data_IF_732097937692
#
_entry.id   IF_732097937692
#
_cell.length_a   1.000
_cell.length_b   1.000
_cell.length_c   1.000
_cell.angle_alpha   90.00
_cell.angle_beta   90.00
_cell.angle_gamma   90.00
#
_symmetry.space_group_name_H-M   'P 1'
#
loop_
_entity.id
_entity.type
_entity.pdbx_description
1 polymer ?
#
# COMPACT_ATOMS: atom_id res chain seq x y z
N UNK A 1 -1.92 -7.99 -10.55
CA UNK A 1 -1.64 -7.97 -8.94
C UNK A 1 -0.73 -6.99 -8.67
N UNK A 2 -0.24 -6.11 -7.60
CA UNK A 2 0.44 -5.68 -6.49
C UNK A 2 0.66 -6.92 -5.53
N UNK A 3 1.61 -7.61 -5.66
CA UNK A 3 1.88 -8.00 -4.74
C UNK A 3 3.12 -8.10 -3.79
N UNK A 4 2.81 -7.69 -2.07
CA UNK A 4 3.80 -8.18 -1.47
C UNK A 4 3.37 -7.04 -0.15
N UNK A 5 4.39 -7.65 1.13
CA UNK A 5 4.14 -7.31 2.96
C UNK A 5 3.98 -6.16 3.19
N UNK A 6 3.30 -6.14 4.34
CA UNK A 6 2.85 -4.31 4.79
C UNK A 6 4.30 -3.61 4.74
N UNK A 7 3.29 -2.31 4.84
CA UNK A 7 4.57 -1.45 4.60
C UNK A 7 4.99 -0.94 3.63
N UNK A 8 5.24 -2.04 2.23
CA UNK A 8 6.06 -1.98 1.17
C UNK A 8 5.66 -0.88 0.02
N UNK A 9 4.60 0.17 0.36
CA UNK A 9 4.16 0.51 -0.72
C UNK A 9 3.33 0.44 -1.56
N UNK A 10 2.72 -0.92 -1.47
CA UNK A 10 1.44 -1.20 -3.06
C UNK A 10 0.30 -0.13 -3.02
N UNK A 11 -0.23 0.30 -1.85
CA UNK A 11 -1.16 1.16 -1.81
C UNK A 11 -0.92 2.52 -2.27
N UNK A 12 0.49 3.08 -2.12
CA UNK A 12 1.19 4.33 -2.93
C UNK A 12 1.15 4.19 -4.29
N UNK A 13 1.53 3.07 -4.90
CA UNK A 13 1.79 2.54 -5.94
C UNK A 13 0.75 2.81 -6.67
N UNK A 14 -0.81 1.86 -6.08
CA UNK A 14 -2.04 1.46 -6.61
C UNK A 14 -2.48 2.89 -7.10
N UNK A 15 -2.29 3.83 -6.06
CA UNK A 15 -2.66 6.00 -5.79
C UNK A 15 -2.14 6.26 -6.50
N UNK A 16 -1.15 5.71 -7.29
CA UNK A 16 -0.24 7.09 -8.32
C UNK A 16 -1.06 6.30 -9.79
N UNK A 17 -0.82 4.75 -10.12
CA UNK A 17 -1.67 4.46 -10.78
C UNK A 17 -3.05 4.98 -11.45
N UNK A 18 -3.86 5.07 -10.16
CA UNK A 18 -5.31 5.59 -10.34
C UNK A 18 -5.47 6.53 -11.18
N UNK A 19 -4.54 7.82 -11.81
CA UNK A 19 -4.46 8.94 -12.46
C UNK A 19 -5.17 8.29 -13.85
N UNK A 20 -3.80 7.62 -13.93
CA UNK A 20 -3.79 7.01 -15.33
C UNK A 20 -4.56 6.08 -16.03
N UNK A 21 -5.07 5.33 -14.67
CA UNK A 21 -6.14 4.40 -15.10
C UNK A 21 -7.57 4.62 -15.46
N UNK A 22 -7.99 6.14 -15.04
CA UNK A 22 -9.18 6.89 -14.94
C UNK A 22 -9.27 7.36 -16.13
N UNK A 23 -7.89 7.68 -16.82
CA UNK A 23 -7.62 8.11 -18.38
C UNK A 23 -7.90 7.29 -19.13
N UNK A 24 -7.12 5.92 -19.02
CA UNK A 24 -6.91 5.34 -20.59
C UNK A 24 -8.46 4.02 -20.23
N UNK A 25 -9.11 4.18 -18.74
CA UNK A 25 -10.10 3.38 -18.72
C UNK A 25 -11.16 3.54 -18.07
N UNK A 26 -11.97 4.63 -18.38
CA UNK A 26 -13.53 5.62 -17.96
C UNK A 26 -14.60 4.63 -17.54
N UNK A 27 -14.98 4.61 -16.48
CA UNK A 27 -16.46 4.29 -15.93
C UNK A 27 -15.48 2.65 -14.79
N UNK A 28 -14.26 3.15 -14.64
CA UNK A 28 -13.16 1.99 -13.56
C UNK A 28 -13.90 3.18 -12.02
N UNK A 29 -13.84 2.09 -10.96
CA UNK A 29 -14.03 1.88 -10.01
C UNK A 29 -13.03 1.71 -8.84
N UNK A 30 -12.91 2.15 -7.61
CA UNK A 30 -12.29 2.14 -6.78
C UNK A 30 -12.70 1.80 -5.46
N UNK A 31 -11.88 0.84 -4.66
CA UNK A 31 -12.23 0.54 -3.49
C UNK A 31 -11.41 -0.04 -2.37
N UNK A 32 -11.19 0.96 -0.91
CA UNK A 32 -10.02 0.05 -0.15
C UNK A 32 -10.83 -0.61 0.81
N UNK A 33 -9.95 -1.96 0.82
CA UNK A 33 -10.83 -2.73 2.12
C UNK A 33 -10.19 -2.65 2.77
N UNK A 34 -10.88 -2.03 4.28
CA UNK A 34 -10.04 -1.81 5.01
C UNK A 34 -10.94 -3.19 6.56
N UNK A 35 -10.06 -3.74 7.55
CA UNK A 35 -10.58 -4.34 8.23
C UNK A 35 -9.93 -4.09 9.59
N UNK A 36 -11.17 -3.94 10.30
CA UNK A 36 -10.79 -3.52 11.89
C UNK A 36 -10.26 -4.31 13.01
N UNK A 37 -9.31 -3.93 13.92
CA UNK A 37 -8.41 -4.61 15.00
C UNK A 37 -9.83 -4.98 15.69
N UNK A 38 -10.06 -6.01 15.56
CA UNK A 38 -11.34 -6.26 16.26
C UNK A 38 -11.78 -7.98 16.50
N UNK A 39 -12.66 -8.26 17.43
CA UNK A 39 -12.77 -10.09 17.87
C UNK A 39 -13.59 -10.29 16.50
N UNK A 40 -13.64 -11.79 16.06
CA UNK A 40 -14.32 -12.82 15.22
C UNK A 40 -15.91 -12.16 14.57
N UNK A 41 -16.70 -11.68 15.65
CA UNK A 41 -17.62 -11.67 15.19
C UNK A 41 -17.80 -9.95 14.02
N UNK A 42 -16.99 -9.00 14.51
CA UNK A 42 -16.52 -8.17 14.07
C UNK A 42 -16.14 -8.30 12.68
N UNK A 43 -15.59 -9.10 12.73
CA UNK A 43 -14.31 -9.67 11.59
C UNK A 43 -15.55 -10.08 10.26
N UNK A 44 -16.35 -11.16 11.11
CA UNK A 44 -17.76 -11.52 9.82
C UNK A 44 -18.69 -10.38 8.95
N UNK A 45 -18.84 -9.43 9.89
CA UNK A 45 -20.21 -8.12 9.48
C UNK A 45 -18.94 -7.24 8.13
N UNK A 46 -17.99 -7.73 8.62
CA UNK A 46 -16.56 -6.71 8.12
C UNK A 46 -16.48 -7.49 6.26
N UNK A 47 -16.17 -8.43 6.38
CA UNK A 47 -15.87 -9.42 5.30
C UNK A 47 -17.03 -9.35 4.71
N UNK A 48 -18.27 -9.32 4.99
CA UNK A 48 -19.78 -9.26 4.27
C UNK A 48 -20.34 -8.30 3.81
N UNK A 49 -19.33 -7.10 4.42
CA UNK A 49 -19.55 -5.77 4.01
C UNK A 49 -18.49 -5.14 2.68
N UNK A 50 -17.96 -5.72 2.88
CA UNK A 50 -16.40 -5.82 1.63
C UNK A 50 -16.89 -6.60 0.80
N UNK A 51 -17.47 -7.86 0.58
CA UNK A 51 -18.23 -8.83 -0.51
C UNK A 51 -18.98 -7.92 -0.75
N UNK A 52 -20.23 -6.99 -0.15
CA UNK A 52 -21.14 -6.56 -0.96
C UNK A 52 -20.74 -4.98 -1.65
N UNK A 53 -19.99 -4.42 -0.75
CA UNK A 53 -19.10 -3.05 -1.58
C UNK A 53 -18.54 -3.35 -2.80
N UNK A 54 -17.81 -4.40 -3.07
CA UNK A 54 -16.96 -5.34 -4.08
C UNK A 54 -17.45 -5.39 -5.41
N UNK A 55 -19.36 -6.01 -5.14
CA UNK A 55 -19.82 -6.92 -5.33
C UNK A 55 -20.68 -5.44 -5.91
N UNK A 56 -21.27 -5.01 -5.61
CA UNK A 56 -22.09 -3.67 -5.78
C UNK A 56 -20.67 -2.76 -7.17
N UNK A 57 -20.14 -2.43 -6.88
CA UNK A 57 -18.55 -1.37 -7.58
C UNK A 57 -18.32 -2.48 -9.06
N UNK A 58 -18.16 -4.09 -8.66
CA UNK A 58 -18.25 -4.72 -9.87
C UNK A 58 -19.01 -4.26 -10.72
N UNK A 59 -20.65 -4.57 -10.58
CA UNK A 59 -21.61 -4.26 -11.08
C UNK A 59 -21.66 -3.06 -12.50
N UNK A 60 -21.14 -2.17 -11.23
CA UNK A 60 -20.87 -0.33 -11.51
C UNK A 60 -19.85 0.20 -12.58
N UNK A 61 -19.00 -1.12 -12.47
CA UNK A 61 -17.79 -0.76 -13.68
C UNK A 61 -18.21 -1.06 -14.86
N UNK A 62 -17.96 -0.64 -15.98
CA UNK A 62 -18.04 -0.65 -17.29
C UNK A 62 -17.37 -1.26 -18.09
N UNK A 63 -18.20 -2.10 -19.40
CA UNK A 63 -17.53 -2.69 -20.22
C UNK A 63 -15.97 -2.08 -20.56
N UNK A 64 -14.51 -2.77 -20.80
CA UNK A 64 -13.42 -2.09 -20.53
C UNK A 64 -13.18 -1.29 -19.24
N UNK A 65 -13.90 -1.17 -18.21
CA UNK A 65 -13.25 -0.35 -17.39
C UNK A 65 -12.45 -1.04 -15.98
N UNK A 66 -11.76 -0.50 -15.35
CA UNK A 66 -11.32 -1.26 -14.58
C UNK A 66 -11.47 -0.96 -13.07
N UNK A 67 -11.80 -2.32 -12.42
CA UNK A 67 -12.22 -2.40 -11.21
C UNK A 67 -10.56 -2.17 -9.98
N UNK A 68 -10.73 -1.75 -9.08
CA UNK A 68 -9.64 -1.13 -8.30
C UNK A 68 -9.86 -1.75 -7.30
N UNK A 69 -9.11 -2.98 -6.60
CA UNK A 69 -9.55 -3.07 -4.71
C UNK A 69 -7.70 -3.25 -4.10
N UNK A 70 -7.66 -2.54 -3.21
CA UNK A 70 -6.77 -2.02 -2.34
C UNK A 70 -7.12 -2.89 -1.23
N UNK A 71 -6.28 -3.93 -0.90
CA UNK A 71 -6.46 -4.96 0.25
C UNK A 71 -7.15 -6.26 0.25
N UNK A 72 -6.59 -6.89 -1.21
CA UNK A 72 -7.10 -7.93 -1.51
C UNK A 72 -7.53 -9.08 -0.81
N UNK A 73 -6.49 -9.70 0.39
CA UNK A 73 -6.25 -10.56 1.22
C UNK A 73 -7.66 -10.44 1.88
N UNK A 74 -8.69 -9.30 1.97
CA UNK A 74 -9.50 -9.03 3.11
C UNK A 74 -10.83 -9.95 2.75
N UNK A 75 -11.00 -10.11 1.07
CA UNK A 75 -11.37 -10.73 0.54
C UNK A 75 -11.43 -12.28 0.55
N UNK A 76 -12.57 -13.48 1.07
CA UNK A 76 -12.34 -15.05 1.24
C UNK A 76 -11.71 -15.24 -0.28
N UNK A 77 -11.06 -16.51 -0.20
CA UNK A 77 -10.59 -17.17 -1.49
C UNK A 77 -11.34 -17.25 -2.61
N UNK A 78 -12.56 -18.09 -2.10
CA UNK A 78 -13.53 -18.42 -2.77
C UNK A 78 -14.62 -17.11 -3.88
N UNK A 79 -14.57 -15.92 -2.89
CA UNK A 79 -14.64 -14.89 -3.34
C UNK A 79 -13.95 -14.11 -4.68
N UNK A 80 -12.45 -14.28 -4.37
CA UNK A 80 -11.81 -13.82 -5.14
C UNK A 80 -11.98 -14.84 -6.71
N UNK A 81 -11.85 -16.17 -6.46
CA UNK A 81 -12.04 -16.61 -7.59
C UNK A 81 -13.46 -16.62 -8.43
N UNK A 82 -14.22 -16.47 -7.84
CA UNK A 82 -15.98 -15.85 -8.44
C UNK A 82 -15.40 -14.13 -8.95
N UNK A 83 -15.08 -13.77 -8.67
CA UNK A 83 -15.01 -12.40 -9.12
C UNK A 83 -13.79 -12.23 -10.20
N UNK A 84 -12.78 -12.93 -10.51
CA UNK A 84 -12.26 -13.39 -11.30
C UNK A 84 -12.99 -13.26 -12.82
N UNK A 85 -13.61 -14.63 -12.50
CA UNK A 85 -14.25 -15.11 -13.37
C UNK A 85 -15.69 -14.40 -13.99
N UNK A 86 -16.00 -13.30 -13.34
CA UNK A 86 -16.79 -12.65 -13.78
C UNK A 86 -16.86 -11.11 -14.02
N UNK A 87 -15.41 -10.93 -13.72
CA UNK A 87 -14.86 -10.16 -14.15
C UNK A 87 -14.62 -9.73 -16.01
N UNK A 88 -14.11 -11.36 -15.91
CA UNK A 88 -13.55 -11.68 -17.43
C UNK A 88 -14.74 -12.06 -18.39
N UNK A 89 -15.73 -12.82 -17.81
CA UNK A 89 -17.27 -13.44 -18.74
C UNK A 89 -17.48 -11.93 -18.54
N UNK A 90 -17.20 -10.35 -18.23
CA UNK A 90 -17.59 -9.62 -18.77
C UNK A 90 -16.97 -8.18 -19.41
N UNK A 91 -15.61 -8.75 -20.05
CA UNK A 91 -15.05 -8.02 -20.42
C UNK A 91 -14.34 -6.35 -19.85
N UNK A 92 -14.04 -6.65 -18.89
CA UNK A 92 -13.91 -5.79 -17.59
C UNK A 92 -12.50 -6.62 -16.87
N UNK A 93 -11.71 -5.19 -16.41
CA UNK A 93 -10.54 -5.49 -15.76
C UNK A 93 -10.62 -4.97 -14.61
N UNK A 94 -9.62 -5.93 -13.64
CA UNK A 94 -9.06 -5.93 -12.17
C UNK A 94 -7.71 -5.80 -11.56
N UNK A 95 -7.77 -4.77 -11.26
CA UNK A 95 -6.24 -4.47 -10.30
C UNK A 95 -6.26 -4.68 -8.79
N UNK A 96 -5.68 -5.10 -8.12
CA UNK A 96 -5.82 -5.58 -6.42
C UNK A 96 -4.14 -5.55 -6.29
N UNK A 97 -4.15 -5.32 -5.05
CA UNK A 97 -3.18 -5.25 -4.14
C UNK A 97 -3.19 -6.49 -2.82
N UNK A 98 -2.14 -6.93 -2.71
CA UNK A 98 -2.30 -8.01 -2.10
C UNK A 98 -0.92 -8.74 -1.28
N UNK A 99 -0.96 -9.19 0.16
CA UNK A 99 0.40 -10.08 0.52
C UNK A 99 1.15 -11.26 -0.21
N UNK A 100 -0.02 -11.53 -1.31
CA UNK A 100 0.20 -12.93 -1.48
C UNK A 100 -0.61 -13.32 -2.99
N UNK A 101 -0.19 -13.89 -4.18
CA UNK A 101 -0.37 -14.74 -5.21
C UNK A 101 -1.89 -14.94 -4.97
N UNK A 102 -3.05 -14.48 -5.47
CA UNK A 102 -4.07 -14.94 -5.59
C UNK A 102 -4.83 -15.47 -6.75
N UNK A 103 -4.79 -17.27 -6.62
CA UNK A 103 -5.54 -17.87 -8.03
C UNK A 103 -6.57 -16.85 -8.61
N UNK A 104 -6.11 -17.09 -9.56
CA UNK A 104 -7.09 -16.51 -10.99
C UNK A 104 -6.96 -14.94 -11.17
N UNK A 105 -5.78 -14.57 -10.70
CA UNK A 105 -4.96 -13.39 -11.21
C UNK A 105 -4.08 -13.65 -11.56
N UNK A 106 -3.32 -12.61 -12.17
CA UNK A 106 -1.89 -12.70 -13.12
C UNK A 106 -0.77 -11.18 -11.55
N UNK A 107 0.07 -11.58 -11.34
CA UNK A 107 1.18 -10.71 -10.85
C UNK A 107 1.83 -9.58 -11.43
N UNK A 108 1.31 -8.64 -11.48
CA UNK A 108 1.82 -7.57 -12.17
C UNK A 108 2.96 -7.10 -11.99
N UNK A 109 3.68 -6.98 -10.62
CA UNK A 109 3.83 -6.12 -9.72
C UNK A 109 4.46 -6.51 -8.39
N UNK A 110 5.41 -6.85 -8.33
CA UNK A 110 5.94 -7.45 -6.60
C UNK A 110 6.73 -6.68 -6.22
N UNK A 111 6.23 -5.80 -4.55
CA UNK A 111 6.91 -5.11 -4.24
C UNK A 111 8.04 -5.44 -2.97
N UNK A 112 9.00 -5.39 -2.51
CA UNK A 112 9.85 -5.57 -1.67
C UNK A 112 10.98 -4.77 -1.06
N UNK A 113 11.22 -5.01 0.20
CA UNK A 113 11.87 -3.93 1.05
C UNK A 113 13.27 -4.53 0.29
N UNK A 114 14.20 -3.35 0.14
CA UNK A 114 15.70 -3.95 0.43
C UNK A 114 16.27 -2.52 1.38
N UNK A 115 17.60 -3.05 1.70
CA UNK A 115 18.13 -1.67 2.73
C UNK A 115 18.60 -0.61 1.66
N UNK A 116 19.10 -1.07 0.48
CA UNK A 116 19.30 0.02 -0.70
C UNK A 116 18.29 1.10 -1.05
N UNK A 117 17.04 -0.04 -1.28
CA UNK A 117 15.77 1.22 -0.69
C UNK A 117 15.22 2.08 -0.10
N UNK A 118 15.73 1.45 0.99
CA UNK A 118 15.17 2.22 2.92
C UNK A 118 15.90 3.35 2.66
N UNK A 119 17.22 3.19 2.64
CA UNK A 119 18.47 3.93 2.64
C UNK A 119 18.20 5.26 1.70
N UNK A 120 17.78 4.90 0.26
CA UNK A 120 17.41 5.58 -1.25
C UNK A 120 16.42 6.42 -0.84
N UNK A 121 14.67 6.13 0.42
CA UNK A 121 13.91 6.54 0.48
C UNK A 121 14.12 8.05 1.95
N UNK A 122 15.05 6.82 2.65
CA UNK A 122 15.47 8.23 3.66
C UNK A 122 15.76 9.35 3.24
N UNK A 123 17.06 8.87 2.18
CA UNK A 123 18.02 10.51 1.58
C UNK A 123 17.32 11.36 0.73
N UNK A 124 16.29 10.58 0.36
CA UNK A 124 15.47 11.64 -0.57
C UNK A 124 14.69 12.62 0.34
N UNK A 125 13.84 11.91 1.40
CA UNK A 125 12.91 12.61 2.34
C UNK A 125 13.72 13.66 3.14
N UNK A 126 15.45 13.38 3.84
CA UNK A 126 16.16 14.63 3.92
C UNK A 126 16.22 15.18 3.09
N UNK A 127 16.32 15.29 1.58
CA UNK A 127 16.80 16.24 0.87
C UNK A 127 15.59 17.50 0.62
N UNK A 128 14.49 16.60 0.76
CA UNK A 128 13.18 17.42 0.73
C UNK A 128 12.76 17.98 2.24
N UNK A 129 13.44 18.16 3.01
CA UNK A 129 12.79 18.93 4.33
C UNK A 129 13.06 20.41 3.79
N UNK A 130 12.30 21.21 3.69
CA UNK A 130 12.20 22.34 3.89
C UNK A 130 13.06 23.57 4.45
N UNK A 131 13.69 24.35 3.86
CA UNK A 131 14.79 24.98 4.41
C UNK A 131 14.68 25.86 5.72
N UNK A 132 13.26 25.95 6.56
CA UNK A 132 12.24 26.40 7.36
C UNK A 132 13.36 26.76 8.44
N UNK A 133 13.75 25.95 8.85
CA UNK A 133 14.64 25.62 9.97
C UNK A 133 16.57 25.84 9.98
N UNK A 134 17.13 26.28 10.40
CA UNK A 134 18.37 26.94 10.52
C UNK A 134 19.24 25.90 9.94
N UNK A 135 20.26 25.76 9.17
CA UNK A 135 21.56 24.92 8.65
C UNK A 135 22.05 24.04 9.55
N UNK A 136 21.81 24.61 11.03
CA UNK A 136 22.61 23.64 12.16
C UNK A 136 21.65 22.13 12.35
N UNK A 137 20.01 22.66 12.48
CA UNK A 137 18.96 21.88 12.84
C UNK A 137 18.96 20.70 11.60
N UNK A 138 19.14 21.20 10.27
CA UNK A 138 19.10 19.82 9.16
C UNK A 138 20.58 19.10 9.32
N UNK A 139 21.39 19.07 9.36
CA UNK A 139 23.01 18.51 9.75
C UNK A 139 22.64 17.86 11.48
N UNK A 140 21.83 18.31 12.40
CA UNK A 140 21.94 17.39 13.37
C UNK A 140 20.77 16.24 13.31
N UNK A 141 19.66 16.64 12.71
CA UNK A 141 18.55 15.29 12.06
C UNK A 141 19.66 14.41 11.48
N UNK A 142 20.04 14.90 9.94
CA UNK A 142 20.56 14.00 9.28
C UNK A 142 21.60 13.14 10.06
N UNK A 143 22.39 13.76 10.80
CA UNK A 143 23.57 12.91 11.54
C UNK A 143 23.16 12.05 13.12
N UNK A 144 21.53 11.92 13.67
CA UNK A 144 21.14 10.89 14.38
C UNK A 144 20.32 10.01 13.43
N UNK A 145 19.45 10.09 11.89
CA UNK A 145 19.21 9.59 11.54
C UNK A 145 19.59 8.27 11.10
N UNK A 146 21.07 9.36 10.45
CA UNK A 146 22.00 8.07 9.91
C UNK A 146 22.28 7.14 10.50
N UNK A 147 22.74 7.46 12.38
CA UNK A 147 23.39 7.17 13.80
C UNK A 147 22.37 5.80 13.75
N UNK A 148 21.25 5.85 13.46
CA UNK A 148 19.79 5.11 14.46
C UNK A 148 20.06 3.92 12.88
N UNK A 149 20.12 4.71 11.89
CA UNK A 149 20.04 3.53 10.70
C UNK A 149 21.40 2.82 10.91
N UNK A 150 22.48 3.24 11.17
CA UNK A 150 23.35 2.64 11.23
C UNK A 150 23.76 1.43 12.58
N UNK A 151 22.51 1.46 13.33
CA UNK A 151 22.34 0.37 14.16
C UNK A 151 21.71 -0.61 14.52
N UNK A 152 21.11 -0.53 13.12
CA UNK A 152 19.87 -1.59 12.96
C UNK A 152 20.40 -2.26 11.68
N UNK A 153 20.12 -3.38 11.80
CA UNK A 153 20.20 -4.37 10.81
C UNK A 153 18.95 -4.12 9.54
N UNK A 154 18.77 -3.54 8.25
CA UNK A 154 18.09 -3.24 7.53
C UNK A 154 17.32 -3.94 6.55
N UNK A 155 18.21 -5.36 6.13
CA UNK A 155 17.84 -6.42 5.85
C UNK A 155 16.52 -6.80 6.60
N UNK A 156 16.48 -6.76 7.93
CA UNK A 156 15.41 -7.33 8.91
C UNK A 156 13.94 -6.43 8.85
N UNK A 157 14.13 -5.18 8.29
CA UNK A 157 13.05 -4.43 8.35
C UNK A 157 12.11 -4.87 7.12
N UNK A 158 10.63 -5.68 7.51
CA UNK A 158 9.73 -6.38 6.69
C UNK A 158 8.77 -5.18 6.92
N UNK A 159 8.60 -4.15 7.31
CA UNK A 159 7.60 -3.13 7.27
C UNK A 159 8.25 -1.83 7.43
N UNK A 160 8.22 -0.93 6.57
CA UNK A 160 8.60 0.42 6.15
C UNK A 160 7.57 1.47 7.38
N UNK A 161 6.68 1.19 7.34
CA UNK A 161 5.69 2.15 8.12
C UNK A 161 6.31 2.14 9.87
N UNK A 162 7.05 0.88 10.52
CA UNK A 162 7.39 1.12 11.39
C UNK A 162 8.56 1.66 11.91
N UNK A 163 9.41 1.43 10.74
CA UNK A 163 10.54 2.13 10.66
C UNK A 163 10.38 3.53 10.73
N UNK A 164 9.50 3.99 9.83
CA UNK A 164 8.87 5.75 9.82
C UNK A 164 8.59 6.01 11.21
N UNK A 165 7.96 5.37 11.78
CA UNK A 165 7.64 5.57 13.25
C UNK A 165 8.62 5.81 13.90
N UNK A 166 9.31 4.49 14.03
CA UNK A 166 11.06 4.87 14.79
C UNK A 166 11.50 6.00 14.33
N UNK A 167 11.31 6.65 13.03
CA UNK A 167 12.54 7.76 12.66
C UNK A 167 11.96 8.75 13.17
N UNK A 168 10.62 8.96 13.12
CA UNK A 168 9.57 10.26 13.26
C UNK A 168 10.26 10.40 14.75
N UNK A 169 10.14 9.59 15.80
CA UNK A 169 10.76 9.92 17.49
C UNK A 169 11.79 10.30 17.51
N UNK A 170 12.90 9.87 16.89
CA UNK A 170 14.35 9.92 16.71
C UNK A 170 14.24 11.90 15.95
N UNK A 171 13.36 12.18 14.66
CA UNK A 171 13.59 13.49 14.64
C UNK A 171 13.19 14.51 15.59
N UNK A 172 11.77 13.64 16.38
CA UNK A 172 11.31 14.73 17.57
C UNK A 172 12.09 15.20 18.28
N UNK A 173 12.31 13.73 19.14
CA UNK A 173 13.61 14.06 19.86
C UNK A 173 15.04 14.97 19.65
N UNK A 174 15.71 15.25 18.84
CA UNK A 174 16.56 16.31 18.31
C UNK A 174 15.67 17.70 18.08
N UNK A 175 14.42 17.66 18.04
CA UNK A 175 13.41 19.03 17.67
C UNK A 175 13.33 19.78 19.06
N UNK A 176 13.49 18.99 20.18
CA UNK A 176 13.05 19.48 21.92
C UNK A 176 14.40 19.75 22.38
N UNK A 177 15.68 19.63 21.69
CA UNK A 177 17.14 20.04 22.43
C UNK A 177 16.80 21.29 21.51
#
# INVERSE_FOLDING_TARGET
MIVGDHGTGKSTLLRELAATLADEMPGGQWVQLTLPEGGSRWHLRETVANIATVRRLARQTEPGGVLVIDGGEQLPAVYRMWLSIQIKRRGRFCLMTSHASVAGFETLYQTSLSAELIEELVSELLAHDPPAKAPEHERNVSTEVRRYLGGIDLSDVSNLRDLWDDLYEVVERVTEQ
#
